data_IF_705396143571
#
_entry.id   IF_705396143571
#
_cell.length_a   1.000
_cell.length_b   1.000
_cell.length_c   1.000
_cell.angle_alpha   90.00
_cell.angle_beta   90.00
_cell.angle_gamma   90.00
#
_symmetry.space_group_name_H-M   'P 1'
#
loop_
_entity.id
_entity.type
_entity.pdbx_description
1 polymer ?
#
# COMPACT_ATOMS: atom_id res chain seq x y z
N UNK A 1 34.37 -3.01 -11.54
CA UNK A 1 33.72 -3.13 -10.16
C UNK A 1 32.04 -3.69 -11.03
N UNK A 2 32.01 -5.00 -11.06
CA UNK A 2 30.93 -4.90 -12.37
C UNK A 2 29.23 -5.18 -11.15
N UNK A 3 28.36 -4.03 -11.88
CA UNK A 3 27.09 -4.08 -11.43
C UNK A 3 26.10 -5.37 -11.92
N UNK A 4 25.67 -6.48 -11.21
CA UNK A 4 24.64 -7.42 -11.53
C UNK A 4 23.77 -7.17 -12.12
N UNK A 5 23.39 -7.53 -13.50
CA UNK A 5 21.85 -7.32 -13.87
C UNK A 5 20.73 -7.72 -13.21
N UNK A 6 19.38 -6.64 -12.75
CA UNK A 6 18.31 -7.33 -11.87
C UNK A 6 17.89 -8.37 -12.85
N UNK A 7 17.69 -9.50 -12.54
CA UNK A 7 16.93 -10.61 -13.36
C UNK A 7 15.58 -10.37 -13.60
N UNK A 8 14.93 -9.75 -14.42
CA UNK A 8 13.62 -9.87 -14.96
C UNK A 8 13.61 -11.40 -14.56
N UNK A 9 13.10 -12.51 -13.75
CA UNK A 9 12.69 -13.30 -13.53
C UNK A 9 10.90 -13.01 -13.85
N UNK A 10 10.36 -13.89 -15.13
CA UNK A 10 8.81 -13.63 -15.00
C UNK A 10 7.67 -14.39 -14.36
N UNK A 11 8.13 -14.15 -13.02
CA UNK A 11 6.49 -14.28 -12.16
C UNK A 11 5.70 -15.38 -12.52
N UNK A 12 5.69 -16.25 -13.27
CA UNK A 12 4.31 -17.20 -13.66
C UNK A 12 3.29 -17.09 -12.53
N UNK A 13 2.35 -16.29 -12.47
CA UNK A 13 1.32 -16.26 -12.01
C UNK A 13 0.23 -17.54 -12.41
N UNK A 14 0.54 -18.39 -11.42
CA UNK A 14 -0.74 -19.74 -12.01
C UNK A 14 -2.31 -18.68 -12.01
N UNK A 15 -2.77 -18.60 -13.04
CA UNK A 15 -3.97 -17.99 -12.95
C UNK A 15 -5.14 -18.77 -12.87
N UNK A 16 -5.07 -20.33 -12.05
CA UNK A 16 -5.91 -21.53 -11.47
C UNK A 16 -5.95 -21.29 -10.15
N UNK A 17 -5.23 -20.56 -9.81
CA UNK A 17 -5.20 -20.37 -8.64
C UNK A 17 -5.78 -18.67 -8.00
N UNK A 18 -7.45 -18.75 -8.96
CA UNK A 18 -8.27 -17.37 -8.79
C UNK A 18 -8.77 -17.69 -7.22
N UNK A 19 -8.36 -16.63 -6.45
CA UNK A 19 -8.52 -16.39 -5.22
C UNK A 19 -10.11 -15.25 -5.23
N UNK A 20 -10.85 -15.62 -4.59
CA UNK A 20 -12.26 -15.11 -4.68
C UNK A 20 -11.59 -13.68 -5.04
N UNK A 21 -12.53 -13.66 -6.67
CA UNK A 21 -12.33 -12.04 -7.01
C UNK A 21 -12.78 -10.87 -6.25
N UNK A 22 -11.47 -10.01 -5.59
CA UNK A 22 -11.77 -9.41 -4.75
C UNK A 22 -12.95 -8.15 -5.32
N UNK A 23 -13.80 -7.95 -4.54
CA UNK A 23 -15.05 -6.86 -5.14
C UNK A 23 -14.39 -5.36 -4.83
N UNK A 24 -13.99 -5.52 -5.55
CA UNK A 24 -13.01 -3.50 -5.67
C UNK A 24 -14.74 -2.02 -5.02
N UNK A 25 -14.95 -2.31 -3.79
CA UNK A 25 -15.78 -1.16 -3.50
C UNK A 25 -14.77 -0.08 -3.87
N UNK A 26 -15.71 0.94 -4.73
CA UNK A 26 -15.39 2.39 -4.95
C UNK A 26 -16.52 3.78 -4.09
N UNK A 27 -15.87 4.32 -3.78
CA UNK A 27 -16.57 6.03 -3.66
C UNK A 27 -15.97 6.72 -3.36
N UNK A 28 -16.66 7.41 -4.35
CA UNK A 28 -16.18 8.69 -4.53
C UNK A 28 -16.42 10.12 -3.25
N UNK A 29 -14.99 10.85 -2.97
CA UNK A 29 -15.36 11.76 -1.64
C UNK A 29 -14.67 13.07 -2.02
N UNK A 30 -15.26 13.89 -1.07
CA UNK A 30 -14.53 15.19 -1.34
C UNK A 30 -12.83 15.10 -0.72
N UNK A 31 -11.84 15.42 -1.91
CA UNK A 31 -10.61 16.00 -1.37
C UNK A 31 -10.18 16.87 -0.10
N UNK A 32 -9.65 16.52 0.98
CA UNK A 32 -9.79 17.23 1.75
C UNK A 32 -9.10 18.48 2.17
N UNK A 33 -8.75 19.53 2.62
CA UNK A 33 -8.02 20.34 2.61
C UNK A 33 -7.02 19.94 3.18
N UNK A 34 -7.24 19.62 4.64
CA UNK A 34 -6.20 18.71 5.28
C UNK A 34 -6.11 17.28 5.75
N UNK A 35 -5.52 16.27 4.22
CA UNK A 35 -5.36 15.29 4.90
C UNK A 35 -5.03 14.73 5.68
N UNK A 36 -4.06 15.37 6.90
CA UNK A 36 -3.69 14.57 7.89
C UNK A 36 -4.83 14.72 8.84
N UNK A 37 -5.61 15.44 8.60
CA UNK A 37 -6.73 15.07 10.25
C UNK A 37 -7.53 14.08 10.29
N UNK A 38 -7.90 13.43 8.42
CA UNK A 38 -8.36 12.83 8.19
C UNK A 38 -7.87 11.53 8.89
N UNK A 39 -6.36 11.28 8.68
CA UNK A 39 -5.91 10.32 9.35
C UNK A 39 -5.36 10.42 10.71
N UNK A 40 -5.48 11.37 11.32
CA UNK A 40 -5.17 11.41 13.37
C UNK A 40 -6.29 10.24 13.72
N UNK A 41 -7.35 10.20 13.01
CA UNK A 41 -8.37 8.94 13.75
C UNK A 41 -7.71 7.50 13.81
N UNK A 42 -6.43 7.72 13.01
CA UNK A 42 -6.05 5.89 12.62
C UNK A 42 -4.77 6.07 13.07
N UNK A 43 -4.10 6.99 13.29
CA UNK A 43 -2.46 7.03 13.82
C UNK A 43 -2.07 5.99 14.84
N UNK A 44 -3.53 5.50 15.49
CA UNK A 44 -3.27 4.64 16.81
C UNK A 44 -3.01 3.27 15.72
N UNK A 45 -3.83 3.12 15.06
CA UNK A 45 -4.12 1.78 14.92
C UNK A 45 -3.32 0.98 13.68
N UNK A 46 -2.53 0.14 14.05
CA UNK A 46 -1.52 -0.73 14.06
C UNK A 46 -1.76 -1.09 12.35
N UNK A 47 -0.48 -1.03 11.76
CA UNK A 47 -0.09 -0.75 10.21
C UNK A 47 -1.45 -0.17 9.01
N UNK A 48 -1.54 0.82 9.68
CA UNK A 48 -2.27 2.11 9.42
C UNK A 48 -0.93 3.49 8.73
N UNK A 49 -0.98 3.84 7.27
CA UNK A 49 -0.19 4.27 6.73
C UNK A 49 -0.93 5.51 6.18
N UNK A 50 0.28 6.48 6.17
CA UNK A 50 -0.21 8.07 5.47
C UNK A 50 1.01 8.67 5.05
N UNK A 51 0.87 8.30 3.58
CA UNK A 51 1.86 8.97 2.50
C UNK A 51 1.32 10.25 1.91
N UNK A 52 2.17 11.72 1.94
CA UNK A 52 1.35 13.00 2.04
C UNK A 52 2.57 13.35 0.91
N UNK A 53 2.14 13.48 -0.70
CA UNK A 53 3.35 14.67 -1.41
C UNK A 53 4.03 15.66 -0.78
N UNK A 54 3.02 16.54 0.35
CA UNK A 54 3.49 17.65 0.81
C UNK A 54 3.15 18.43 0.05
N UNK A 55 3.62 18.80 -1.10
CA UNK A 55 3.45 19.77 -2.24
C UNK A 55 2.08 19.79 -3.02
N UNK A 56 1.81 21.70 -2.39
CA UNK A 56 0.91 22.19 -2.83
C UNK A 56 0.60 22.43 -4.51
N UNK A 57 2.34 22.76 -5.19
CA UNK A 57 2.15 22.89 -6.48
C UNK A 57 2.96 21.83 -6.89
N UNK A 58 2.95 21.16 -7.25
CA UNK A 58 3.94 20.30 -8.60
C UNK A 58 3.23 19.94 -9.80
N UNK A 59 4.01 20.06 -10.45
CA UNK A 59 3.45 19.31 -12.27
C UNK A 59 3.17 18.55 -12.23
N UNK A 60 3.39 17.25 -11.53
CA UNK A 60 3.10 15.80 -11.27
C UNK A 60 1.59 15.52 -10.28
N UNK A 61 1.13 16.80 -9.76
CA UNK A 61 0.03 17.23 -9.13
C UNK A 61 0.28 16.88 -7.43
N UNK A 62 -0.43 17.11 -6.47
CA UNK A 62 -0.75 16.56 -5.45
C UNK A 62 -1.66 15.41 -4.82
N UNK A 63 -1.23 14.61 -4.22
CA UNK A 63 -1.66 13.19 -4.00
C UNK A 63 -1.05 13.14 -2.77
N UNK A 64 -2.40 12.75 -1.50
CA UNK A 64 -2.12 12.11 -0.40
C UNK A 64 -2.95 10.63 -0.58
N UNK A 65 -2.70 9.40 -0.14
CA UNK A 65 -2.18 7.83 0.12
C UNK A 65 -2.85 7.84 1.48
N UNK A 66 -3.68 7.20 2.14
CA UNK A 66 -4.02 6.84 3.03
C UNK A 66 -4.62 5.36 2.81
N UNK A 67 -3.96 4.45 3.90
CA UNK A 67 -3.90 2.71 3.30
C UNK A 67 -4.38 2.37 5.23
N UNK A 68 -5.15 1.29 5.46
CA UNK A 68 -5.35 0.79 6.70
C UNK A 68 -6.38 -0.64 6.60
N UNK A 69 -6.59 -1.20 8.15
CA UNK A 69 -6.94 -2.13 8.05
C UNK A 69 -6.64 -3.37 6.75
N UNK A 70 -5.31 -3.60 6.51
CA UNK A 70 -5.13 -4.63 5.38
C UNK A 70 -5.53 -5.71 5.79
N UNK A 71 -5.92 -6.48 4.73
CA UNK A 71 -6.33 -7.97 4.60
C UNK A 71 -5.39 -8.87 4.39
N UNK A 72 -3.37 -8.28 4.41
CA UNK A 72 -2.42 -9.44 4.91
C UNK A 72 -1.38 -8.19 5.30
N UNK A 73 -0.64 -8.67 6.01
CA UNK A 73 0.85 -7.91 6.64
C UNK A 73 1.99 -8.93 6.23
N UNK A 74 2.70 -8.31 5.67
CA UNK A 74 3.86 -8.99 5.42
C UNK A 74 5.76 -8.02 6.05
N UNK A 75 6.14 -8.55 6.39
CA UNK A 75 7.15 -8.21 6.90
C UNK A 75 8.55 -8.95 7.18
N UNK A 76 10.02 -8.57 7.26
CA UNK A 76 11.32 -9.23 7.01
C UNK A 76 11.69 -8.88 8.79
N UNK A 77 12.23 -10.16 9.26
CA UNK A 77 12.77 -10.05 10.27
C UNK A 77 13.97 -11.08 10.37
N UNK A 78 15.39 -10.83 10.18
CA UNK A 78 16.77 -11.32 10.78
C UNK A 78 16.73 -12.80 9.24
N UNK A 79 15.99 -12.08 7.74
CA UNK A 79 16.19 -12.84 6.87
C UNK A 79 15.17 -13.75 6.51
N UNK A 80 14.16 -13.57 7.60
CA UNK A 80 12.88 -14.41 7.10
C UNK A 80 11.79 -13.15 6.98
N UNK A 81 10.72 -13.82 5.81
CA UNK A 81 9.41 -13.53 5.39
C UNK A 81 8.17 -13.98 6.55
N UNK A 82 7.79 -12.92 7.32
CA UNK A 82 6.47 -13.38 7.78
C UNK A 82 5.80 -13.12 6.70
N UNK A 83 4.49 -13.64 6.84
CA UNK A 83 2.87 -13.55 5.91
C UNK A 83 2.06 -13.44 6.65
N UNK A 84 0.89 -12.57 7.27
CA UNK A 84 -0.37 -12.81 8.37
C UNK A 84 -1.07 -11.72 7.22
N UNK A 85 -2.19 -13.00 7.05
CA UNK A 85 -3.58 -12.77 6.28
C UNK A 85 -4.46 -12.20 7.70
N UNK A 86 -5.47 -12.02 7.14
CA UNK A 86 -6.32 -11.21 8.61
C UNK A 86 -7.41 -12.79 9.23
N UNK A 87 -7.84 -12.38 10.10
CA UNK A 87 -8.27 -13.71 10.88
C UNK A 87 -9.76 -14.02 10.28
#
# INVERSE_FOLDING_TARGET
>A
MALLPYADAPVSVDSAQLMPHSVLTRRAVPYPENAATVFASLASTPWSFFLDSSATASPQGRYSMLVTAPRRRLWQEAGRLWIVDED
#
